data_IF_329162742664
#
_entry.id   IF_329162742664
#
_cell.length_a   1.000
_cell.length_b   1.000
_cell.length_c   1.000
_cell.angle_alpha   90.00
_cell.angle_beta   90.00
_cell.angle_gamma   90.00
#
_symmetry.space_group_name_H-M   'P 1'
#
loop_
_entity.id
_entity.type
_entity.pdbx_description
1 polymer ?
#
# COMPACT_ATOMS: atom_id res chain seq x y z
N UNK A 1 -21.53 -21.80 7.28
CA UNK A 1 -21.10 -22.49 6.03
C UNK A 1 -20.15 -21.23 5.73
N UNK A 2 -19.04 -21.12 6.16
CA UNK A 2 -18.37 -19.25 6.17
C UNK A 2 -17.05 -19.26 5.67
N UNK A 3 -17.09 -20.12 5.18
CA UNK A 3 -15.33 -19.89 4.90
C UNK A 3 -15.55 -19.69 2.89
N UNK A 4 -14.38 -18.71 2.45
CA UNK A 4 -13.99 -18.70 1.64
C UNK A 4 -12.68 -18.86 1.26
N UNK A 5 -11.73 -20.08 0.64
CA UNK A 5 -10.43 -20.17 0.56
C UNK A 5 -10.03 -19.30 -0.64
N UNK A 6 -8.67 -18.12 -0.19
CA UNK A 6 -7.96 -17.75 -0.77
C UNK A 6 -6.91 -16.92 0.15
N UNK A 7 -5.82 -17.16 -0.53
CA UNK A 7 -4.88 -17.31 -0.27
C UNK A 7 -4.00 -15.67 -1.34
N UNK A 8 -3.00 -15.66 -0.84
CA UNK A 8 -1.89 -14.22 -0.85
C UNK A 8 -1.02 -14.92 -1.32
N UNK A 9 -0.10 -14.70 -2.36
CA UNK A 9 1.27 -15.18 -2.83
C UNK A 9 2.16 -14.70 -2.45
N UNK A 10 3.28 -15.27 -1.67
CA UNK A 10 4.36 -14.87 -1.45
C UNK A 10 5.34 -13.88 -2.48
N UNK A 11 5.91 -12.35 -2.12
CA UNK A 11 6.51 -11.74 -3.31
C UNK A 11 5.59 -10.75 -4.13
N UNK A 12 4.38 -10.48 -3.22
CA UNK A 12 3.21 -9.40 -4.04
C UNK A 12 2.66 -8.29 -3.08
N UNK A 13 2.43 -7.47 -4.01
CA UNK A 13 1.94 -6.12 -2.84
C UNK A 13 0.73 -6.25 -3.51
N UNK A 14 -0.64 -5.92 -2.66
CA UNK A 14 -1.95 -5.85 -2.59
C UNK A 14 -2.72 -4.26 -2.40
N UNK A 15 -2.54 -3.20 -3.01
CA UNK A 15 -3.22 -2.41 -2.52
C UNK A 15 -4.57 -3.22 -2.28
N UNK A 16 -5.91 -2.64 -1.52
CA UNK A 16 -7.17 -2.93 -1.03
C UNK A 16 -7.92 -1.53 -0.46
N UNK A 17 -8.92 -0.84 -1.00
CA UNK A 17 -9.94 -0.41 0.43
C UNK A 17 -11.06 -1.60 0.87
N UNK A 18 -10.26 -1.33 2.53
CA UNK A 18 -10.88 -1.90 3.45
C UNK A 18 -12.10 -1.53 4.06
N UNK A 19 -12.19 -0.14 3.49
CA UNK A 19 -13.82 0.17 4.15
C UNK A 19 -15.41 -0.30 3.15
N UNK A 20 -16.06 -1.18 3.87
CA UNK A 20 -16.78 -1.51 3.57
C UNK A 20 -17.58 -0.26 2.49
N UNK A 21 -18.41 -0.50 1.40
CA UNK A 21 -19.65 1.13 1.40
C UNK A 21 -20.48 0.06 0.26
N UNK A 22 -21.78 1.00 0.18
CA UNK A 22 -22.49 0.80 -0.54
C UNK A 22 -22.45 0.05 -2.22
N UNK A 23 -21.35 0.89 -2.45
CA UNK A 23 -21.25 0.95 -4.34
C UNK A 23 -19.74 0.83 -4.50
N UNK A 24 -19.02 1.20 -5.52
CA UNK A 24 -17.85 1.10 -5.46
C UNK A 24 -17.76 2.59 -6.16
N UNK A 25 -18.54 3.66 -6.61
CA UNK A 25 -18.39 5.00 -6.55
C UNK A 25 -18.53 5.29 -5.34
N UNK A 26 -18.83 4.74 -4.16
CA UNK A 26 -19.08 5.61 -3.08
C UNK A 26 -17.38 5.17 -2.20
N UNK A 27 -16.73 4.40 -2.74
CA UNK A 27 -15.47 4.02 -2.61
C UNK A 27 -14.49 5.13 -3.04
N UNK A 28 -14.25 5.66 -4.32
CA UNK A 28 -13.34 6.29 -5.11
C UNK A 28 -12.48 7.02 -4.10
N UNK A 29 -12.71 7.64 -3.07
CA UNK A 29 -11.68 8.49 -2.47
C UNK A 29 -11.22 7.89 -1.31
N UNK A 30 -11.85 6.70 -0.85
CA UNK A 30 -11.31 5.95 0.18
C UNK A 30 -9.97 5.54 0.22
N UNK A 31 -9.11 5.50 1.72
CA UNK A 31 -8.09 5.36 1.88
C UNK A 31 -7.49 3.69 1.04
N UNK A 32 -6.22 3.27 1.14
CA UNK A 32 -6.04 1.91 0.58
C UNK A 32 -5.12 1.66 2.05
N UNK A 33 -5.15 -0.09 2.10
CA UNK A 33 -4.32 -0.41 2.93
C UNK A 33 -3.74 -1.72 1.88
N UNK A 34 -2.39 -1.06 2.11
CA UNK A 34 -1.33 -2.25 1.45
C UNK A 34 -1.09 -3.72 2.36
N UNK A 35 -1.68 -4.84 1.39
CA UNK A 35 -1.40 -5.73 1.72
C UNK A 35 0.27 -6.68 1.17
N UNK A 36 1.09 -6.48 1.91
CA UNK A 36 2.73 -6.80 1.50
C UNK A 36 3.27 -8.16 2.00
N UNK A 37 2.68 -9.17 0.83
CA UNK A 37 3.29 -10.60 1.37
C UNK A 37 4.30 -11.65 0.97
N UNK A 38 5.52 -11.09 1.94
CA UNK A 38 6.75 -11.53 2.08
C UNK A 38 7.23 -13.01 1.09
N UNK A 39 7.82 -13.26 0.43
CA UNK A 39 8.33 -14.30 -0.57
C UNK A 39 9.66 -14.85 0.46
N UNK A 40 10.08 -16.15 -0.11
CA UNK A 40 11.54 -16.56 0.69
C UNK A 40 12.82 -15.68 0.91
N UNK A 41 12.67 -14.79 -0.15
CA UNK A 41 13.89 -13.88 -0.38
C UNK A 41 13.30 -12.61 0.67
N UNK A 42 12.49 -12.42 1.21
CA UNK A 42 12.02 -11.11 2.16
C UNK A 42 11.60 -10.04 1.41
N UNK A 43 10.89 -9.89 0.24
CA UNK A 43 10.62 -9.82 -1.23
C UNK A 43 9.29 -9.23 -1.28
N UNK A 44 8.98 -8.50 -1.94
CA UNK A 44 7.62 -8.19 -2.53
C UNK A 44 7.40 -6.81 -3.50
N UNK A 45 6.68 -7.17 -4.66
CA UNK A 45 6.07 -6.21 -5.51
C UNK A 45 4.72 -5.99 -6.10
N UNK A 46 4.25 -5.09 -6.64
CA UNK A 46 3.04 -4.85 -6.79
C UNK A 46 2.66 -3.81 -7.68
N UNK A 47 1.63 -3.37 -8.66
CA UNK A 47 1.72 -2.35 -9.27
C UNK A 47 0.28 -1.92 -8.51
N UNK A 48 0.23 -0.56 -8.72
CA UNK A 48 -1.38 0.21 -8.51
C UNK A 48 -1.74 1.07 -9.63
N UNK A 49 -3.09 0.86 -9.87
CA UNK A 49 -3.39 2.12 -11.22
C UNK A 49 -4.98 2.70 -10.37
N UNK A 50 -4.82 4.00 -10.64
CA UNK A 50 -5.95 5.10 -10.59
C UNK A 50 -6.11 5.40 -11.48
N UNK A 51 -7.89 5.81 -12.04
CA UNK A 51 -8.31 6.98 -12.45
C UNK A 51 -9.86 7.39 -12.10
N UNK A 52 -10.29 7.65 -12.86
CA UNK A 52 -11.78 8.17 -12.82
C UNK A 52 -13.16 7.34 -12.30
N UNK A 53 -11.92 6.27 -13.52
CA UNK A 53 -13.54 4.62 -13.52
C UNK A 53 -14.85 5.15 -14.25
N UNK A 54 -14.68 6.02 -15.27
CA UNK A 54 -15.76 6.08 -15.71
C UNK A 54 -15.57 7.01 -16.97
N UNK A 55 -14.31 7.95 -17.07
CA UNK A 55 -14.32 8.35 -19.01
C UNK A 55 -12.76 7.50 -19.45
N UNK A 56 -13.01 7.96 -20.51
CA UNK A 56 -11.62 7.71 -21.34
C UNK A 56 -10.14 8.59 -21.26
N UNK A 57 -10.26 9.43 -20.39
CA UNK A 57 -9.26 10.48 -19.89
C UNK A 57 -8.40 10.07 -19.64
N UNK A 58 -7.92 8.68 -19.55
CA UNK A 58 -6.69 7.71 -19.41
C UNK A 58 -6.17 7.69 -20.36
N UNK A 59 -6.63 7.90 -21.80
CA UNK A 59 -6.21 8.23 -22.39
C UNK A 59 -5.48 9.59 -23.26
N UNK A 60 -5.21 10.54 -22.40
CA UNK A 60 -4.87 11.75 -22.11
C UNK A 60 -4.13 11.55 -20.78
N UNK A 61 -3.51 10.43 -20.17
CA UNK A 61 -2.45 10.58 -19.04
C UNK A 61 -3.35 11.02 -17.71
N UNK A 62 -5.03 10.96 -17.85
CA UNK A 62 -5.13 11.20 -16.49
C UNK A 62 -6.01 9.99 -15.58
N UNK A 63 -4.66 9.32 -15.44
CA UNK A 63 -3.93 8.64 -14.78
C UNK A 63 -2.96 8.41 -13.52
N UNK A 64 -3.03 7.84 -12.16
CA UNK A 64 -1.61 7.57 -11.31
C UNK A 64 -1.42 5.55 -11.51
N UNK A 65 -0.25 5.54 -12.05
CA UNK A 65 0.44 4.21 -12.21
C UNK A 65 1.49 4.30 -11.57
N UNK A 66 1.32 3.46 -10.30
CA UNK A 66 2.41 2.97 -9.36
C UNK A 66 2.54 1.94 -9.15
N UNK A 67 4.25 1.51 -9.11
CA UNK A 67 4.89 0.58 -8.89
C UNK A 67 5.31 0.54 -7.06
N UNK A 68 4.97 -0.82 -6.53
CA UNK A 68 5.57 -0.64 -4.96
C UNK A 68 6.21 -2.03 -5.03
N UNK A 69 7.31 -1.80 -4.20
CA UNK A 69 8.31 -2.49 -3.91
C UNK A 69 8.86 -2.48 -2.62
N UNK A 70 8.67 -3.98 -1.92
CA UNK A 70 9.56 -4.69 -0.88
C UNK A 70 10.69 -4.98 -0.74
N UNK A 71 11.43 -4.52 -0.20
CA UNK A 71 13.12 -5.49 -0.53
C UNK A 71 14.09 -4.60 1.12
N UNK A 72 14.92 -5.34 1.55
CA UNK A 72 15.72 -5.21 2.82
C UNK A 72 15.43 -4.09 3.53
N UNK A 73 14.07 -4.43 3.96
CA UNK A 73 12.74 -3.70 5.14
C UNK A 73 12.58 -2.54 4.67
N UNK A 74 12.60 -2.20 3.45
CA UNK A 74 12.01 -1.21 2.58
C UNK A 74 10.83 -1.51 1.96
N UNK A 75 9.36 -0.46 2.30
CA UNK A 75 8.71 -0.34 1.08
C UNK A 75 9.01 1.03 0.59
N UNK A 76 9.16 0.79 -0.71
CA UNK A 76 8.96 1.81 -1.68
C UNK A 76 7.75 2.29 -2.72
N UNK A 77 7.21 3.01 -2.89
CA UNK A 77 6.40 3.63 -3.99
C UNK A 77 7.42 4.52 -5.00
N UNK A 78 7.04 3.79 -6.36
CA UNK A 78 7.73 4.85 -7.06
C UNK A 78 6.65 4.87 -8.50
N UNK A 79 6.26 6.45 -9.32
CA UNK A 79 5.09 5.89 -10.21
C UNK A 79 5.86 5.57 -11.65
N UNK A 80 5.49 4.93 -11.95
CA UNK A 80 5.66 4.34 -13.46
C UNK A 80 6.54 5.46 -14.57
N UNK A 81 5.39 6.19 -14.98
CA UNK A 81 5.33 7.13 -15.60
C UNK A 81 4.88 8.75 -15.83
N UNK A 82 4.24 9.55 -15.97
CA UNK A 82 4.21 10.90 -15.48
C UNK A 82 2.84 11.05 -16.20
N UNK A 83 1.73 10.37 -16.05
CA UNK A 83 0.83 10.47 -16.01
C UNK A 83 -0.07 11.10 -14.69
N UNK A 84 -0.94 12.15 -14.72
CA UNK A 84 -0.84 12.66 -13.05
C UNK A 84 -2.73 12.42 -13.43
N UNK A 85 -3.10 12.20 -12.17
CA UNK A 85 -4.70 12.26 -11.71
C UNK A 85 -4.87 12.59 -10.54
N UNK A 86 -5.47 13.66 -10.44
CA UNK A 86 -5.93 13.86 -8.92
C UNK A 86 -6.71 13.10 -7.94
N UNK A 87 -6.32 13.14 -7.03
CA UNK A 87 -7.24 12.03 -5.97
C UNK A 87 -6.82 12.72 -4.54
N UNK A 88 -7.94 12.25 -3.80
CA UNK A 88 -7.56 12.71 -2.00
C UNK A 88 -7.28 10.98 -1.30
N UNK A 89 -7.28 10.22 -1.55
CA UNK A 89 -6.60 9.16 -1.98
C UNK A 89 -5.53 8.99 -0.97
N UNK A 90 -5.00 7.98 -0.06
CA UNK A 90 -3.71 8.10 0.45
C UNK A 90 -3.70 6.71 1.42
N UNK A 91 -2.82 6.56 1.66
CA UNK A 91 -2.43 4.99 2.86
C UNK A 91 -2.72 5.03 3.81
N UNK A 92 -3.68 4.45 4.62
CA UNK A 92 -3.99 4.56 5.47
C UNK A 92 -3.52 2.85 6.56
N UNK A 93 -2.91 2.39 5.90
CA UNK A 93 -2.34 1.30 6.35
C UNK A 93 -0.96 0.27 5.88
N UNK A 94 -0.34 -0.24 6.61
CA UNK A 94 0.31 -1.40 5.40
C UNK A 94 0.13 -2.55 6.71
N UNK A 95 -0.06 -3.90 5.96
CA UNK A 95 -0.21 -5.11 7.09
C UNK A 95 1.17 -5.67 5.79
N UNK A 96 2.34 -6.40 6.61
CA UNK A 96 3.58 -7.31 6.03
C UNK A 96 3.55 -8.77 6.49
N UNK A 97 3.11 -9.41 5.67
CA UNK A 97 2.58 -11.05 5.93
C UNK A 97 4.13 -11.81 5.71
N UNK A 98 4.50 -12.51 6.59
CA UNK A 98 5.46 -13.08 7.02
C UNK A 98 6.54 -12.40 7.03
N UNK A 99 6.06 -11.03 7.94
CA UNK A 99 7.12 -10.38 8.68
C UNK A 99 7.98 -10.74 9.42
N UNK A 100 9.51 -10.07 10.03
CA UNK A 100 10.38 -10.58 11.08
C UNK A 100 10.23 -10.00 12.17
N UNK A 101 10.13 -11.28 13.26
CA UNK A 101 9.86 -10.43 14.58
C UNK A 101 10.96 -9.44 14.97
N UNK A 102 10.62 -8.50 15.66
CA UNK A 102 11.10 -7.70 16.79
C UNK A 102 11.25 -6.35 16.28
N UNK A 103 10.51 -5.80 15.07
CA UNK A 103 10.36 -4.43 14.63
C UNK A 103 9.58 -3.29 15.44
N UNK A 104 10.38 -2.55 15.97
CA UNK A 104 9.13 -1.84 17.44
C UNK A 104 8.66 -0.72 16.50
N UNK A 105 9.14 0.09 14.91
CA UNK A 105 8.67 1.20 14.76
C UNK A 105 8.84 1.06 12.76
N UNK A 106 8.58 1.83 12.70
CA UNK A 106 8.89 2.49 10.87
C UNK A 106 8.87 3.52 10.86
N UNK A 107 9.54 4.32 9.98
CA UNK A 107 10.18 5.23 9.67
C UNK A 107 9.80 5.62 8.22
N UNK A 108 8.86 6.46 8.11
CA UNK A 108 8.05 7.28 6.65
C UNK A 108 9.04 8.17 5.62
N UNK A 109 9.25 7.90 4.63
CA UNK A 109 10.28 9.58 3.97
C UNK A 109 9.06 9.39 2.50
N UNK A 110 8.68 11.10 2.91
CA UNK A 110 8.14 11.50 0.97
C UNK A 110 8.49 12.99 1.23
N UNK A 111 8.08 13.35 -0.23
CA UNK A 111 8.56 14.86 -0.24
C UNK A 111 7.75 15.88 0.26
N UNK A 112 6.35 15.27 0.64
CA UNK A 112 5.32 16.23 1.26
C UNK A 112 5.07 16.31 2.86
N UNK A 113 5.60 15.63 3.00
CA UNK A 113 5.22 15.02 4.85
C UNK A 113 6.55 14.96 5.61
N UNK A 114 7.64 14.93 4.82
CA UNK A 114 8.91 15.19 5.36
C UNK A 114 9.58 13.41 5.71
N UNK A 115 10.21 13.39 6.89
CA UNK A 115 10.36 12.25 7.63
C UNK A 115 9.19 12.05 8.82
N UNK A 116 8.82 10.70 9.22
CA UNK A 116 7.65 11.08 10.38
C UNK A 116 7.77 9.40 10.72
N UNK A 117 7.97 9.19 11.85
CA UNK A 117 7.75 8.08 12.80
C UNK A 117 6.55 7.53 12.79
N UNK A 118 6.43 6.43 12.56
CA UNK A 118 5.60 5.02 12.67
C UNK A 118 5.25 4.21 13.73
N UNK A 119 3.70 3.90 14.10
CA UNK A 119 3.50 2.83 15.12
C UNK A 119 3.45 1.93 14.06
N UNK A 120 3.59 0.57 14.95
CA UNK A 120 4.08 -1.08 14.08
C UNK A 120 2.89 -1.43 15.52
N UNK A 121 2.65 -3.13 14.80
CA UNK A 121 2.08 -3.65 15.74
C UNK A 121 2.49 -5.03 15.06
N UNK A 122 2.66 -6.21 16.19
CA UNK A 122 3.01 -7.57 15.04
C UNK A 122 2.36 -8.24 16.17
N UNK A 123 1.67 -9.45 15.29
CA UNK A 123 0.95 -10.09 15.58
C UNK A 123 1.52 -11.42 15.28
N UNK A 124 2.34 -12.27 16.54
CA UNK A 124 2.66 -13.71 16.66
C UNK A 124 2.13 -14.78 15.99
N UNK A 125 1.07 -14.90 16.26
CA UNK A 125 0.36 -16.49 15.56
C UNK A 125 0.03 -16.00 13.61
N UNK A 126 -0.61 -14.59 13.47
CA UNK A 126 -0.67 -14.54 11.77
C UNK A 126 1.34 -14.08 11.27
N UNK A 127 2.06 -14.06 12.08
CA UNK A 127 3.19 -13.58 11.84
C UNK A 127 3.05 -11.95 10.70
N UNK A 128 2.46 -11.35 11.20
CA UNK A 128 2.24 -9.74 10.82
C UNK A 128 2.82 -9.43 10.99
N UNK A 129 3.23 -7.59 10.85
CA UNK A 129 3.64 -6.52 11.06
C UNK A 129 2.21 -5.47 10.47
N UNK A 130 1.18 -5.09 11.34
CA UNK A 130 0.93 -3.94 10.86
C UNK A 130 1.65 -2.60 10.80
N UNK A 131 1.46 -1.37 9.75
CA UNK A 131 1.80 0.12 10.22
C UNK A 131 0.82 0.67 10.11
N UNK A 132 0.59 1.50 11.27
CA UNK A 132 -0.74 2.18 11.70
C UNK A 132 -0.63 3.71 10.92
N UNK A 133 -1.37 4.27 10.42
CA UNK A 133 -1.34 5.49 10.16
C UNK A 133 -0.44 6.28 8.69
N UNK A 134 0.17 5.70 7.79
CA UNK A 134 1.61 5.94 7.04
C UNK A 134 0.94 7.52 6.75
N UNK A 135 -0.36 7.67 6.34
CA UNK A 135 -0.71 9.01 6.45
C UNK A 135 -0.29 9.47 4.82
N UNK A 136 0.63 9.13 3.93
CA UNK A 136 0.91 9.59 2.51
C UNK A 136 -0.22 9.22 1.44
N UNK A 137 -0.36 10.75 0.66
CA UNK A 137 -1.14 10.65 -0.36
C UNK A 137 -0.69 9.33 -1.47
N UNK A 138 -1.31 8.99 -2.33
CA UNK A 138 -0.83 7.61 -3.18
C UNK A 138 -0.40 8.49 -4.65
N UNK A 139 -0.48 9.46 -4.48
CA UNK A 139 0.12 10.46 -5.50
C UNK A 139 1.71 10.50 -5.13
N UNK A 140 2.29 11.11 -4.03
CA UNK A 140 3.26 11.15 -3.36
C UNK A 140 4.48 10.04 -3.78
N UNK A 141 5.81 10.01 -4.30
CA UNK A 141 6.51 8.80 -4.09
C UNK A 141 6.71 8.92 -2.27
N UNK A 142 7.08 7.53 -1.89
CA UNK A 142 7.44 7.49 -0.44
C UNK A 142 8.17 6.13 -0.04
N UNK A 143 9.04 6.42 0.96
CA UNK A 143 9.71 5.07 1.49
C UNK A 143 9.24 4.55 3.01
N UNK A 144 9.00 3.73 3.46
CA UNK A 144 8.85 3.43 4.90
C UNK A 144 9.81 1.88 5.21
N UNK A 145 10.78 2.13 6.04
CA UNK A 145 11.88 1.80 6.59
C UNK A 145 11.55 1.00 7.54
N UNK A 146 11.58 -0.24 8.51
CA UNK A 146 11.18 -0.56 9.33
C UNK A 146 12.48 -0.86 10.08
N UNK A 147 12.25 -0.59 12.02
CA UNK A 147 12.99 -0.63 12.65
C UNK A 147 12.65 -1.20 13.95
#
# INVERSE_FOLDING_TARGET
MDKVPVYYRGGSIIPRKDRPRRASTLTHDDPFTLYVALDDNKSAKGTFYIDDNESYDYKNNLYIYIKFTYKDGVLSSSLIDDARFSTSAWIERVVIINAPSGIKHATLKSKKLGTTKLQTTYDGENRSLTIRKPGVSVMDPFTITLQ
#
